data_IF_612134112894
#
_entry.id   IF_612134112894
#
_cell.length_a   1.000
_cell.length_b   1.000
_cell.length_c   1.000
_cell.angle_alpha   90.00
_cell.angle_beta   90.00
_cell.angle_gamma   90.00
#
_symmetry.space_group_name_H-M   'P 1'
#
loop_
_entity.id
_entity.type
_entity.pdbx_description
1 polymer ?
#
# COMPACT_ATOMS: atom_id res chain seq x y z
N UNK A 1 -12.97 4.48 8.60
CA UNK A 1 -12.50 3.87 7.57
C UNK A 1 -11.72 4.02 6.87
N UNK A 2 -10.22 4.38 7.08
CA UNK A 2 -9.30 4.85 6.48
C UNK A 2 -8.88 4.30 5.28
N UNK A 3 -8.42 5.08 4.11
CA UNK A 3 -8.37 4.78 2.95
C UNK A 3 -7.02 4.54 2.54
N UNK A 4 -6.33 3.42 2.61
CA UNK A 4 -5.19 3.33 2.76
C UNK A 4 -4.74 2.65 1.23
N UNK A 5 -3.51 3.30 0.77
CA UNK A 5 -3.11 2.77 -0.54
C UNK A 5 -1.25 2.88 -0.21
N UNK A 6 -0.45 1.81 -1.34
CA UNK A 6 0.75 2.00 -0.97
C UNK A 6 1.26 2.09 -2.66
N UNK A 7 2.31 2.89 -2.41
CA UNK A 7 2.63 3.48 -3.75
C UNK A 7 4.19 3.02 -4.18
N UNK A 8 4.83 2.54 -5.06
CA UNK A 8 6.35 1.84 -5.53
C UNK A 8 6.24 2.63 -6.25
N UNK A 9 8.07 2.84 -6.74
CA UNK A 9 7.87 3.90 -7.72
C UNK A 9 9.63 3.61 -7.74
N UNK A 10 9.71 3.73 -9.16
CA UNK A 10 11.25 2.93 -9.61
C UNK A 10 11.58 4.03 -11.11
N UNK A 11 12.84 3.86 -11.29
CA UNK A 11 13.88 4.45 -12.60
C UNK A 11 13.79 3.54 -13.80
N UNK A 12 13.03 2.24 -13.65
CA UNK A 12 12.73 1.42 -14.38
C UNK A 12 11.59 0.68 -13.75
N UNK A 13 11.09 -0.14 -14.82
CA UNK A 13 9.87 -0.70 -14.90
C UNK A 13 10.29 -1.98 -13.75
N UNK A 14 11.15 -2.84 -14.02
CA UNK A 14 12.13 -3.74 -12.92
C UNK A 14 12.20 -3.21 -11.23
N UNK A 15 12.79 -2.02 -11.24
CA UNK A 15 12.69 -1.08 -10.55
C UNK A 15 11.78 -0.81 -9.42
N UNK A 16 10.53 -0.81 -9.87
CA UNK A 16 9.21 -0.85 -9.39
C UNK A 16 8.47 -1.96 -9.04
N UNK A 17 8.83 -2.91 -10.15
CA UNK A 17 7.96 -3.99 -9.47
C UNK A 17 8.83 -4.95 -8.85
N UNK A 18 10.19 -4.79 -8.01
CA UNK A 18 10.58 -5.12 -7.37
C UNK A 18 10.05 -4.44 -5.90
N UNK A 19 10.02 -3.66 -6.12
CA UNK A 19 9.76 -2.48 -4.88
C UNK A 19 7.94 -2.71 -4.50
N UNK A 20 7.25 -2.80 -5.62
CA UNK A 20 6.09 -3.26 -5.52
C UNK A 20 5.73 -4.72 -4.69
N UNK A 21 6.38 -6.18 -5.45
CA UNK A 21 6.73 -7.41 -4.87
C UNK A 21 6.85 -7.22 -3.26
N UNK A 22 7.82 -6.30 -3.01
CA UNK A 22 8.41 -5.87 -1.26
C UNK A 22 7.33 -5.73 -0.80
N UNK A 23 6.32 -4.58 -0.76
CA UNK A 23 5.16 -4.05 -0.65
C UNK A 23 4.42 -5.28 -0.25
N UNK A 24 3.96 -5.63 -1.07
CA UNK A 24 2.89 -6.85 -1.16
C UNK A 24 3.07 -7.76 -0.19
N UNK A 25 4.59 -8.57 -0.21
CA UNK A 25 4.96 -9.65 1.06
C UNK A 25 5.00 -8.87 1.88
N UNK A 26 5.39 -7.40 2.49
CA UNK A 26 6.17 -7.05 3.62
C UNK A 26 4.49 -6.61 4.62
N UNK A 27 3.39 -6.06 3.43
CA UNK A 27 2.13 -5.63 3.88
C UNK A 27 1.24 -6.38 4.10
N UNK A 28 1.26 -7.61 3.25
CA UNK A 28 0.05 -8.48 3.13
C UNK A 28 -0.83 -7.86 2.17
N UNK A 29 -0.37 -7.27 1.12
CA UNK A 29 -1.22 -6.07 0.19
C UNK A 29 -1.14 -6.65 -0.89
N UNK A 30 -2.49 -6.20 -2.13
CA UNK A 30 -2.25 -6.72 -3.10
C UNK A 30 -2.48 -5.62 -4.18
N UNK A 31 -1.67 -6.04 -5.32
CA UNK A 31 -1.25 -4.80 -6.57
C UNK A 31 -2.24 -4.74 -7.01
N UNK A 32 -2.98 -3.01 -7.03
CA UNK A 32 -4.12 -2.59 -7.92
C UNK A 32 -3.95 -1.95 -8.96
N UNK A 33 -2.37 -1.71 -9.49
CA UNK A 33 -2.00 -0.85 -10.49
C UNK A 33 -0.64 -1.42 -10.94
N UNK A 34 -0.60 -2.18 -11.79
CA UNK A 34 1.06 -2.55 -12.06
C UNK A 34 1.85 -1.49 -12.37
N UNK A 35 3.26 -1.88 -12.37
CA UNK A 35 4.18 -0.65 -13.07
C UNK A 35 3.81 -0.09 -14.58
N UNK A 36 3.62 1.34 -14.53
CA UNK A 36 3.12 2.05 -15.73
C UNK A 36 4.02 3.83 -15.27
N UNK A 37 4.27 3.99 -16.48
CA UNK A 37 4.98 4.94 -16.78
C UNK A 37 4.44 6.35 -17.31
N UNK A 38 3.23 6.41 -17.52
CA UNK A 38 1.95 7.25 -17.82
C UNK A 38 1.43 8.50 -16.70
N UNK A 39 2.39 8.17 -15.29
CA UNK A 39 2.40 9.08 -14.84
C UNK A 39 3.77 9.96 -14.37
N UNK A 40 4.17 10.70 -15.06
CA UNK A 40 5.14 11.51 -14.64
C UNK A 40 6.75 10.89 -15.23
N UNK A 41 7.97 11.32 -14.56
CA UNK A 41 9.26 10.86 -14.91
C UNK A 41 9.27 9.75 -14.18
N UNK A 42 9.38 8.04 -14.64
CA UNK A 42 9.88 7.23 -14.11
C UNK A 42 8.18 5.87 -13.91
N UNK A 43 8.83 5.06 -12.84
CA UNK A 43 7.55 3.88 -13.16
C UNK A 43 6.94 4.01 -11.91
N UNK A 44 5.95 3.69 -11.59
CA UNK A 44 5.26 3.81 -10.63
C UNK A 44 3.81 2.87 -10.53
N UNK A 45 3.57 2.13 -9.36
CA UNK A 45 2.62 0.77 -9.05
C UNK A 45 2.29 1.28 -7.62
N UNK A 46 0.60 0.64 -7.54
CA UNK A 46 0.32 0.67 -6.54
C UNK A 46 -0.66 0.02 -5.71
N UNK A 47 -0.55 -0.95 -4.77
CA UNK A 47 -1.42 -1.93 -3.54
C UNK A 47 -2.11 -1.10 -3.06
N UNK A 48 -3.17 -2.01 -2.17
CA UNK A 48 -3.44 -1.86 -1.18
C UNK A 48 -3.63 -3.10 -0.60
N UNK A 49 -3.43 -2.87 0.98
CA UNK A 49 -3.76 -3.93 2.11
C UNK A 49 -5.29 -5.08 1.47
N UNK A 50 -4.72 -6.18 1.57
CA UNK A 50 -5.85 -7.50 1.61
C UNK A 50 -6.18 -7.39 3.12
N UNK A 51 -7.57 -6.68 3.15
CA UNK A 51 -8.50 -6.61 4.18
C UNK A 51 -8.72 -8.18 4.74
N UNK A 52 -8.16 -8.74 6.27
CA UNK A 52 -8.91 -8.94 6.88
C UNK A 52 -8.21 -7.57 7.78
N UNK A 53 -9.83 -7.07 8.31
CA UNK A 53 -9.07 -6.13 9.38
C UNK A 53 -9.20 -6.79 10.46
N UNK A 54 -8.15 -5.97 11.47
CA UNK A 54 -7.98 -6.62 12.93
C UNK A 54 -8.92 -5.51 13.35
N UNK A 55 -10.00 -6.17 13.65
CA UNK A 55 -10.97 -5.14 15.01
C UNK A 55 -9.76 -5.30 15.64
N UNK A 56 -9.26 -4.12 16.25
CA UNK A 56 -8.62 -3.26 17.72
C UNK A 56 -8.10 -2.02 17.10
N UNK A 57 -8.83 -1.15 17.76
CA UNK A 57 -8.64 -1.49 19.42
C UNK A 57 -10.05 -0.97 20.13
N UNK A 58 -10.73 -1.87 20.53
CA UNK A 58 -11.51 -1.26 22.40
C UNK A 58 -10.39 -1.85 23.34
N UNK A 59 -9.57 0.01 23.23
CA UNK A 59 -9.08 0.44 24.68
C UNK A 59 -8.84 2.01 24.64
N UNK A 60 -9.42 2.29 25.59
CA UNK A 60 -9.76 3.93 25.26
C UNK A 60 -10.64 4.66 25.86
N UNK A 61 -11.24 4.30 27.55
CA UNK A 61 -12.01 4.55 27.76
C UNK A 61 -11.78 6.26 27.95
N UNK A 62 -12.77 6.73 27.30
CA UNK A 62 -13.03 8.48 27.77
C UNK A 62 -13.68 8.62 28.93
N UNK A 63 -13.27 8.88 30.34
CA UNK A 63 -13.61 9.27 31.12
C UNK A 63 -14.01 10.49 30.95
N UNK A 64 -14.86 10.86 30.86
CA UNK A 64 -15.44 12.39 30.67
C UNK A 64 -16.97 12.23 31.72
N UNK A 65 -16.92 13.58 32.94
CA UNK A 65 -17.98 14.40 33.70
C UNK A 65 -18.14 13.10 34.57
#
# INVERSE_FOLDING_TARGET
>A
MDDVSYMARGSTRAVCQRELDRICRLLDAVPTMLPSDTVGHGWTARAVPTTKAPDAVAAGGFVSW
#
